data_IF_889257059472
#
_entry.id   IF_889257059472
#
_cell.length_a   1.000
_cell.length_b   1.000
_cell.length_c   1.000
_cell.angle_alpha   90.00
_cell.angle_beta   90.00
_cell.angle_gamma   90.00
#
_symmetry.space_group_name_H-M   'P 1'
#
loop_
_entity.id
_entity.type
_entity.pdbx_description
1 polymer ?
#
# COMPACT_ATOMS: atom_id res chain seq x y z
N UNK A 1 18.14 49.37 8.14
CA UNK A 1 18.54 47.78 6.96
C UNK A 1 18.33 46.69 7.98
N UNK A 2 19.16 46.44 8.91
CA UNK A 2 18.24 44.89 9.50
C UNK A 2 17.01 45.02 9.57
N UNK A 3 16.14 45.69 9.62
CA UNK A 3 14.46 45.69 9.61
C UNK A 3 14.38 45.44 8.41
N UNK A 4 14.60 45.99 7.06
CA UNK A 4 14.21 45.20 5.95
C UNK A 4 15.10 43.94 5.29
N UNK A 5 16.27 43.26 6.02
CA UNK A 5 16.37 42.14 6.25
C UNK A 5 15.68 41.13 6.68
N UNK A 6 15.23 41.41 7.64
CA UNK A 6 14.32 40.69 8.76
C UNK A 6 12.39 40.57 8.19
N UNK A 7 12.32 41.53 7.63
CA UNK A 7 11.07 41.29 7.01
C UNK A 7 11.24 40.85 5.76
N UNK A 8 12.01 40.72 4.87
CA UNK A 8 12.55 40.06 3.60
C UNK A 8 12.39 38.37 4.21
N UNK A 9 13.51 38.11 5.17
CA UNK A 9 13.57 36.97 5.60
C UNK A 9 12.13 36.28 6.28
N UNK A 10 11.36 36.65 6.94
CA UNK A 10 10.51 36.53 7.23
C UNK A 10 9.13 36.36 6.38
N UNK A 11 9.11 37.18 5.30
CA UNK A 11 8.20 36.72 3.84
C UNK A 11 8.81 35.43 3.49
N UNK A 12 9.65 34.91 3.24
CA UNK A 12 10.22 34.30 2.55
C UNK A 12 10.39 32.92 3.26
N UNK A 13 10.29 32.84 4.68
CA UNK A 13 9.70 31.60 5.52
C UNK A 13 8.14 31.63 5.57
N UNK A 14 7.53 32.39 5.38
CA UNK A 14 6.12 32.58 4.80
C UNK A 14 6.02 31.75 3.41
N UNK A 15 6.61 31.90 2.66
CA UNK A 15 6.59 31.27 1.69
C UNK A 15 7.10 30.12 1.13
N UNK A 16 7.56 29.63 1.89
CA UNK A 16 8.10 28.03 2.31
C UNK A 16 7.45 27.32 2.78
N UNK A 17 6.73 28.22 3.73
CA UNK A 17 5.46 26.91 4.99
C UNK A 17 4.04 27.30 4.26
N UNK A 18 4.06 27.49 3.02
CA UNK A 18 2.61 28.13 2.34
C UNK A 18 2.02 26.74 1.35
N UNK A 19 3.29 25.64 1.22
CA UNK A 19 3.43 24.34 0.65
C UNK A 19 3.69 23.31 1.28
N UNK A 20 2.59 23.23 2.72
CA UNK A 20 2.20 21.68 3.13
C UNK A 20 1.55 20.89 2.31
N UNK A 21 1.63 19.61 1.96
CA UNK A 21 1.37 18.80 1.42
C UNK A 21 0.11 18.43 2.43
N UNK A 22 -1.21 18.52 2.03
CA UNK A 22 -1.89 18.01 2.67
C UNK A 22 -2.59 16.89 2.90
N UNK A 23 -1.25 15.82 3.93
CA UNK A 23 -0.95 14.86 3.70
C UNK A 23 -2.40 14.06 4.04
N UNK A 24 -3.02 13.52 3.53
CA UNK A 24 -4.28 12.75 3.58
C UNK A 24 -4.30 11.21 3.80
N UNK A 25 -3.89 10.99 4.95
CA UNK A 25 -3.61 9.78 5.64
C UNK A 25 -4.87 9.10 5.35
N UNK A 26 -5.11 8.39 3.66
CA UNK A 26 -5.84 7.28 3.57
C UNK A 26 -5.21 5.97 3.54
N UNK A 27 -5.39 5.49 4.27
CA UNK A 27 -4.82 3.58 4.55
C UNK A 27 -6.27 2.88 3.91
N UNK A 28 -5.84 1.52 3.29
CA UNK A 28 -6.85 0.52 3.06
C UNK A 28 -8.22 0.46 4.25
N UNK A 29 -9.29 0.64 3.35
CA UNK A 29 -10.61 0.35 4.21
C UNK A 29 -10.94 -0.77 5.33
N UNK A 30 -11.35 -0.95 6.18
CA UNK A 30 -11.20 -2.29 7.08
C UNK A 30 -12.87 -2.42 5.97
N UNK A 31 -12.10 -4.35 5.90
CA UNK A 31 -12.71 -5.30 4.87
C UNK A 31 -13.70 -5.84 5.84
N UNK A 32 -14.86 -6.29 6.46
CA UNK A 32 -15.93 -7.01 6.61
C UNK A 32 -15.53 -8.42 6.45
N UNK A 33 -14.95 -8.78 5.34
CA UNK A 33 -14.68 -10.90 5.44
C UNK A 33 -13.75 -10.92 6.01
N UNK A 34 -12.58 -9.91 6.38
CA UNK A 34 -11.71 -10.40 7.07
C UNK A 34 -12.16 -9.67 8.88
N UNK A 35 -12.88 -10.32 9.57
CA UNK A 35 -13.06 -9.44 11.24
C UNK A 35 -11.60 -10.05 11.98
N UNK A 36 -10.94 -11.13 12.08
CA UNK A 36 -9.87 -11.47 12.37
C UNK A 36 -8.92 -10.42 12.61
N UNK A 37 -7.96 -10.52 13.71
CA UNK A 37 -6.72 -9.67 13.80
C UNK A 37 -5.45 -10.15 12.16
N UNK A 38 -5.29 -11.78 12.23
CA UNK A 38 -4.82 -11.63 11.34
C UNK A 38 -4.88 -11.10 9.89
N UNK A 39 -4.10 -10.05 9.56
CA UNK A 39 -4.65 -9.68 7.87
C UNK A 39 -3.76 -10.32 7.03
N UNK A 40 -3.05 -11.30 7.11
CA UNK A 40 -2.67 -12.61 5.95
C UNK A 40 -3.14 -12.93 4.72
N UNK A 41 -4.29 -13.28 5.05
CA UNK A 41 -5.76 -13.08 4.18
C UNK A 41 -6.19 -12.53 3.27
N UNK A 42 -6.05 -11.04 4.18
CA UNK A 42 -6.69 -9.70 3.77
C UNK A 42 -5.59 -9.57 2.41
N UNK A 43 -4.24 -9.34 2.97
CA UNK A 43 -2.94 -8.78 2.14
C UNK A 43 -3.02 -9.76 0.50
N UNK A 44 -3.19 -10.96 0.80
CA UNK A 44 -3.28 -11.81 -0.41
C UNK A 44 -3.98 -11.72 -1.43
N UNK A 45 -5.53 -11.50 -0.80
CA UNK A 45 -6.83 -10.92 -1.51
C UNK A 45 -6.37 -10.02 -2.51
N UNK A 46 -5.78 -8.73 -1.72
CA UNK A 46 -5.58 -7.51 -2.98
C UNK A 46 -4.78 -7.65 -3.50
N UNK A 47 -3.56 -8.30 -2.82
CA UNK A 47 -1.98 -8.65 -4.14
C UNK A 47 -2.91 -9.38 -5.45
N UNK A 48 -3.55 -10.49 -4.97
CA UNK A 48 -3.75 -10.95 -6.85
C UNK A 48 -5.17 -10.35 -7.29
N UNK A 49 -5.99 -9.21 -6.27
CA UNK A 49 -6.80 -8.48 -7.25
C UNK A 49 -6.20 -7.02 -7.97
N UNK A 50 -4.88 -6.55 -7.73
CA UNK A 50 -3.95 -6.26 -8.40
C UNK A 50 -3.63 -6.53 -9.38
N UNK A 51 -2.81 -8.02 -8.95
CA UNK A 51 -1.97 -8.59 -10.37
C UNK A 51 -3.52 -9.42 -11.72
N UNK A 52 -4.79 -9.41 -11.15
CA UNK A 52 -5.30 -9.71 -12.05
C UNK A 52 -5.87 -8.06 -12.73
N UNK A 53 -6.04 -7.48 -11.98
CA UNK A 53 -6.41 -5.73 -12.58
C UNK A 53 -5.01 -5.38 -13.72
N UNK A 54 -4.22 -5.96 -13.66
CA UNK A 54 -2.95 -5.69 -14.37
C UNK A 54 -3.41 -6.42 -15.73
N UNK A 55 -3.46 -7.95 -15.49
CA UNK A 55 -3.52 -8.95 -16.25
C UNK A 55 -4.94 -8.58 -17.35
N UNK A 56 -6.01 -8.27 -16.76
CA UNK A 56 -7.24 -7.62 -17.68
C UNK A 56 -7.34 -6.30 -18.30
N UNK A 57 -6.79 -5.54 -18.13
CA UNK A 57 -7.02 -4.52 -17.75
C UNK A 57 -5.68 -3.27 -18.47
N UNK A 58 -4.63 -4.13 -18.55
CA UNK A 58 -2.94 -3.56 -18.94
C UNK A 58 -2.70 -2.10 -18.19
N UNK A 59 -1.63 -2.08 -17.88
CA UNK A 59 -1.06 -0.83 -17.59
C UNK A 59 -1.47 0.64 -17.16
N UNK A 60 -2.24 0.87 -18.30
CA UNK A 60 -2.88 2.64 -18.47
C UNK A 60 -3.74 2.09 -17.53
N UNK A 61 -4.48 1.48 -17.43
CA UNK A 61 -5.41 1.63 -16.21
C UNK A 61 -5.57 2.37 -14.65
N UNK A 62 -6.00 4.06 -14.56
CA UNK A 62 -5.99 4.16 -13.26
C UNK A 62 -6.52 3.71 -12.14
N UNK A 63 -7.64 2.55 -12.56
CA UNK A 63 -8.79 1.36 -11.83
C UNK A 63 -7.14 0.91 -10.73
N UNK A 64 -6.30 0.54 -11.30
CA UNK A 64 -5.37 -0.80 -10.83
C UNK A 64 -4.27 0.00 -9.54
N UNK A 65 -4.59 1.60 -9.59
CA UNK A 65 -3.61 2.08 -8.88
C UNK A 65 -4.44 2.08 -7.47
N UNK A 66 -5.79 2.02 -7.42
CA UNK A 66 -6.43 2.08 -6.44
C UNK A 66 -6.14 0.66 -5.01
N UNK A 67 -5.90 -0.65 -6.36
CA UNK A 67 -4.87 -2.04 -5.20
C UNK A 67 -3.81 -1.79 -5.40
N UNK A 68 -3.17 -1.34 -5.92
CA UNK A 68 -1.54 -1.03 -5.69
C UNK A 68 -1.62 -0.18 -4.03
N UNK A 69 -2.07 0.61 -4.10
CA UNK A 69 -2.43 1.58 -2.93
C UNK A 69 -2.41 0.50 -1.64
N UNK A 70 -3.75 -0.51 -1.57
CA UNK A 70 -3.92 -1.33 -0.79
C UNK A 70 -3.10 -2.16 -0.42
N UNK A 71 -2.72 -2.91 -1.51
CA UNK A 71 -1.76 -4.07 -1.10
C UNK A 71 -0.71 -3.82 -0.44
N UNK A 72 0.31 -2.80 -1.10
CA UNK A 72 1.23 -1.78 -0.14
C UNK A 72 1.29 -1.38 1.45
N UNK A 73 -0.04 -0.72 1.35
CA UNK A 73 -0.05 -0.76 3.27
C UNK A 73 -0.68 -1.95 3.68
N UNK A 74 -1.35 -3.06 3.28
CA UNK A 74 -1.42 -3.98 3.80
C UNK A 74 -0.67 -5.36 4.09
N UNK A 75 0.37 -5.42 3.06
CA UNK A 75 1.84 -6.37 3.54
C UNK A 75 2.45 -5.59 3.46
N UNK A 76 3.22 -6.61 4.47
CA UNK A 76 4.90 -6.71 4.50
C UNK A 76 5.52 -6.77 3.32
N UNK A 77 6.48 -5.51 3.38
CA UNK A 77 7.29 -5.69 1.94
C UNK A 77 8.12 -7.06 1.78
N UNK A 78 8.67 -7.84 2.77
CA UNK A 78 9.20 -8.94 2.51
C UNK A 78 8.34 -10.23 1.82
N UNK A 79 6.80 -10.06 1.90
CA UNK A 79 5.90 -11.11 1.24
C UNK A 79 5.86 -10.81 0.19
N UNK A 80 6.10 -9.37 -0.52
CA UNK A 80 6.26 -8.76 -2.23
C UNK A 80 7.24 -9.59 -2.62
N UNK A 81 8.54 -9.28 -2.28
CA UNK A 81 9.98 -9.78 -3.05
C UNK A 81 9.58 -11.73 -2.58
N UNK A 82 8.69 -12.07 -1.67
CA UNK A 82 9.24 -13.84 -2.33
C UNK A 82 8.34 -13.92 -3.21
N UNK A 83 7.58 -13.38 -2.86
CA UNK A 83 6.39 -13.64 -4.25
C UNK A 83 6.08 -13.26 -6.02
N UNK A 84 6.98 -12.27 -5.96
CA UNK A 84 7.52 -11.61 -7.57
C UNK A 84 8.04 -12.82 -7.98
N UNK A 85 9.23 -13.72 -7.33
CA UNK A 85 10.17 -14.46 -7.85
C UNK A 85 9.11 -16.08 -8.33
N UNK A 86 8.18 -16.30 -8.07
CA UNK A 86 7.46 -17.62 -8.33
C UNK A 86 6.15 -17.68 -8.02
N UNK A 87 4.93 -18.08 -8.57
CA UNK A 87 3.58 -18.27 -8.68
C UNK A 87 2.68 -17.19 -9.34
N UNK A 88 1.85 -17.45 -10.87
CA UNK A 88 0.77 -17.06 -11.05
C UNK A 88 -0.33 -18.03 -11.03
N UNK A 89 0.23 -19.21 -10.33
CA UNK A 89 -0.77 -20.60 -10.48
C UNK A 89 -0.95 -21.22 -9.41
N UNK A 90 0.45 -21.49 -8.68
CA UNK A 90 0.45 -22.02 -7.62
C UNK A 90 0.47 -21.53 -6.23
N UNK A 91 0.26 -20.34 -6.69
CA UNK A 91 0.06 -19.16 -5.58
C UNK A 91 -0.36 -19.30 -3.94
N UNK A 92 -2.27 -19.69 -4.05
CA UNK A 92 -2.79 -20.36 -3.13
C UNK A 92 -1.70 -21.20 -1.92
N UNK A 93 -1.74 -22.46 -2.90
CA UNK A 93 -1.33 -23.27 -2.16
C UNK A 93 0.24 -23.35 -1.53
N UNK A 94 0.88 -22.25 -2.08
CA UNK A 94 2.05 -21.85 -1.44
C UNK A 94 2.52 -20.87 -0.34
N UNK A 95 0.64 -19.96 -0.43
CA UNK A 95 0.53 -19.01 0.80
C UNK A 95 0.26 -19.71 1.84
N UNK A 96 -0.65 -20.77 1.38
CA UNK A 96 -1.40 -21.81 2.73
C UNK A 96 -0.56 -22.53 3.54
N UNK A 97 0.67 -22.68 2.47
CA UNK A 97 1.82 -23.47 3.66
C UNK A 97 2.94 -22.68 3.82
N UNK A 98 3.09 -21.34 3.77
CA UNK A 98 4.24 -20.95 4.05
C UNK A 98 3.83 -19.01 4.86
N UNK A 99 2.61 -19.46 4.88
CA UNK A 99 2.09 -18.38 5.97
C UNK A 99 2.38 -18.82 7.29
N UNK A 100 2.92 -17.67 7.92
CA UNK A 100 3.47 -18.11 9.57
C UNK A 100 2.62 -17.96 10.39
N UNK A 101 1.55 -17.35 10.25
CA UNK A 101 0.40 -17.80 11.31
C UNK A 101 -0.75 -19.13 11.39
N UNK A 102 -0.71 -19.56 10.02
CA UNK A 102 -1.18 -20.56 9.77
C UNK A 102 -1.33 -22.17 10.02
N UNK A 103 -0.42 -22.15 10.80
CA UNK A 103 0.06 -23.63 11.57
C UNK A 103 -1.30 -24.12 12.16
N UNK A 104 -1.95 -23.25 12.43
CA UNK A 104 -3.42 -24.08 13.32
C UNK A 104 -4.26 -23.75 12.29
N UNK A 105 -4.39 -24.87 11.16
CA UNK A 105 -6.04 -25.06 10.71
C UNK A 105 -6.32 -26.28 12.14
N UNK A 106 -7.53 -26.41 12.87
CA UNK A 106 -8.97 -27.19 12.35
C UNK A 106 -8.97 -27.82 11.74
#
# INVERSE_FOLDING_TARGET
KTTQFLLRFSLLIRSVMADEPQLLLETAPADFRFPTTNQTRHCFTRYIEFHRCLAAKGEESNACERFAKYYRALCPGEWMIKRSGTLSRLGEAYFWRHAPALHRRA
#
